data_IF_760835028418
#
_entry.id   IF_760835028418
#
_cell.length_a   1.000
_cell.length_b   1.000
_cell.length_c   1.000
_cell.angle_alpha   90.00
_cell.angle_beta   90.00
_cell.angle_gamma   90.00
#
_symmetry.space_group_name_H-M   'P 1'
#
loop_
_entity.id
_entity.type
_entity.pdbx_description
1 polymer ?
#
# COMPACT_ATOMS: atom_id res chain seq x y z
N UNK A 1 -30.23 -13.54 -20.47
CA UNK A 1 -29.82 -13.53 -19.25
C UNK A 1 -28.22 -12.89 -19.47
N UNK A 2 -27.98 -11.69 -19.06
CA UNK A 2 -27.12 -10.63 -19.68
C UNK A 2 -25.64 -11.04 -19.47
N UNK A 3 -24.90 -11.28 -20.31
CA UNK A 3 -23.69 -11.52 -20.12
C UNK A 3 -22.96 -9.67 -20.29
N UNK A 4 -22.60 -9.58 -19.14
CA UNK A 4 -22.17 -7.90 -18.64
C UNK A 4 -20.62 -8.28 -19.27
N UNK A 5 -20.50 -7.72 -20.85
CA UNK A 5 -19.28 -7.66 -21.44
C UNK A 5 -18.36 -6.76 -20.35
N UNK A 6 -17.48 -7.42 -19.33
CA UNK A 6 -16.19 -6.29 -18.79
C UNK A 6 -15.41 -5.83 -19.71
N UNK A 7 -15.40 -4.78 -19.70
CA UNK A 7 -14.92 -4.07 -20.61
C UNK A 7 -13.28 -4.12 -19.84
N UNK A 8 -12.19 -4.68 -20.70
CA UNK A 8 -10.70 -5.08 -20.07
C UNK A 8 -10.42 -3.26 -20.36
N UNK A 9 -9.67 -2.63 -19.40
CA UNK A 9 -8.98 -1.53 -19.28
C UNK A 9 -7.71 -1.92 -19.80
N UNK A 10 -7.31 -0.66 -20.61
CA UNK A 10 -5.89 -0.93 -21.09
C UNK A 10 -4.85 0.16 -19.70
N UNK A 11 -3.49 -0.50 -19.93
CA UNK A 11 -2.74 0.18 -19.21
C UNK A 11 -2.89 1.50 -19.07
N UNK A 12 -2.87 2.08 -20.91
CA UNK A 12 -2.94 3.77 -20.95
C UNK A 12 -4.24 4.06 -19.76
N UNK A 13 -5.09 3.76 -19.99
CA UNK A 13 -6.43 4.26 -19.66
C UNK A 13 -6.49 4.21 -17.62
N UNK A 14 -5.03 2.88 -17.28
CA UNK A 14 -4.99 2.99 -16.18
C UNK A 14 -3.86 4.21 -15.77
N UNK A 15 -2.96 4.58 -16.20
CA UNK A 15 -1.88 5.67 -16.71
C UNK A 15 -2.76 7.06 -16.48
N UNK A 16 -3.78 7.33 -17.83
CA UNK A 16 -4.10 8.30 -17.85
C UNK A 16 -5.31 8.95 -16.61
N UNK A 17 -5.73 7.64 -16.10
CA UNK A 17 -6.60 7.73 -14.58
C UNK A 17 -5.82 8.29 -13.48
N UNK A 18 -4.66 7.86 -13.30
CA UNK A 18 -3.19 8.02 -12.61
C UNK A 18 -3.27 9.46 -12.27
N UNK A 19 -2.76 9.78 -13.90
CA UNK A 19 -2.49 11.43 -14.00
C UNK A 19 -3.35 12.26 -14.16
N UNK A 20 -4.70 11.85 -13.90
CA UNK A 20 -5.85 12.58 -13.67
C UNK A 20 -6.00 12.93 -12.12
N UNK A 21 -5.65 11.87 -11.20
CA UNK A 21 -5.89 11.79 -9.73
C UNK A 21 -4.64 12.93 -9.20
N UNK A 22 -3.38 12.41 -9.94
CA UNK A 22 -2.04 13.38 -9.77
C UNK A 22 -2.59 15.17 -9.42
N UNK A 23 -3.73 15.59 -10.48
CA UNK A 23 -3.78 16.60 -10.73
C UNK A 23 -5.27 16.75 -9.41
N UNK A 24 -6.34 15.80 -9.56
CA UNK A 24 -6.80 16.34 -8.21
C UNK A 24 -6.52 16.03 -7.60
N UNK A 25 -5.06 15.62 -6.27
CA UNK A 25 -4.52 15.77 -4.85
C UNK A 25 -4.32 16.99 -5.03
N UNK A 26 -3.11 17.83 -6.11
CA UNK A 26 -2.86 19.06 -6.28
C UNK A 26 -4.07 20.13 -6.14
N UNK A 27 -5.63 19.93 -6.43
CA UNK A 27 -6.36 21.56 -6.44
C UNK A 27 -6.50 21.80 -4.80
N UNK A 28 -6.58 22.94 -4.55
CA UNK A 28 -6.75 23.77 -3.33
C UNK A 28 -8.25 23.78 -3.57
N UNK A 29 -8.23 22.83 -1.67
CA UNK A 29 -9.38 22.94 -1.45
C UNK A 29 -10.62 21.68 -2.04
N UNK A 30 -9.64 20.33 -2.12
CA UNK A 30 -10.05 19.22 -3.43
C UNK A 30 -11.74 18.49 -2.85
N UNK A 31 -12.37 18.92 -1.45
CA UNK A 31 -13.32 18.65 -1.12
C UNK A 31 -15.03 19.61 -1.91
N UNK A 32 -14.37 20.97 -1.60
CA UNK A 32 -14.95 21.82 -2.38
C UNK A 32 -14.96 21.68 -4.08
N UNK A 33 -13.72 21.38 -4.37
CA UNK A 33 -13.30 20.90 -6.18
C UNK A 33 -14.26 19.67 -6.52
N UNK A 34 -14.29 19.10 -5.83
CA UNK A 34 -15.15 17.41 -5.68
C UNK A 34 -16.66 17.86 -5.79
N UNK A 35 -16.77 18.75 -4.49
CA UNK A 35 -18.41 19.01 -5.07
C UNK A 35 -19.15 20.22 -5.86
N UNK A 36 -18.04 21.05 -6.48
CA UNK A 36 -18.75 21.95 -7.79
C UNK A 36 -18.67 21.03 -8.93
N UNK A 37 -17.66 20.10 -9.38
CA UNK A 37 -17.09 19.63 -10.55
C UNK A 37 -17.52 17.59 -10.69
N UNK A 38 -18.71 16.86 -9.52
CA UNK A 38 -18.62 15.99 -9.83
C UNK A 38 -18.84 15.52 -11.21
N UNK A 39 -19.32 15.82 -11.92
CA UNK A 39 -19.55 15.20 -13.66
C UNK A 39 -18.08 14.92 -14.08
N UNK A 40 -16.87 15.69 -13.66
CA UNK A 40 -15.88 15.46 -14.07
C UNK A 40 -14.48 14.61 -13.55
N UNK A 41 -14.94 14.04 -12.39
CA UNK A 41 -14.27 13.26 -11.66
C UNK A 41 -15.23 11.63 -11.80
N UNK A 42 -16.33 11.77 -12.66
CA UNK A 42 -16.94 10.52 -13.31
C UNK A 42 -16.39 9.85 -13.63
N UNK A 43 -15.36 10.06 -15.03
CA UNK A 43 -14.74 9.09 -16.09
C UNK A 43 -13.43 8.34 -14.88
N UNK A 44 -12.95 8.83 -14.01
CA UNK A 44 -11.93 8.75 -12.73
C UNK A 44 -12.65 7.71 -12.24
N UNK A 45 -13.48 7.65 -11.92
CA UNK A 45 -14.65 6.82 -10.91
C UNK A 45 -14.98 5.19 -11.56
N UNK A 46 -15.03 5.57 -12.82
CA UNK A 46 -15.42 4.26 -13.60
C UNK A 46 -14.22 3.64 -13.96
N UNK A 47 -12.95 4.03 -14.03
CA UNK A 47 -12.08 3.84 -13.88
C UNK A 47 -11.48 2.76 -12.88
N UNK A 48 -11.70 3.57 -11.71
CA UNK A 48 -11.41 2.77 -10.12
C UNK A 48 -12.04 1.63 -9.97
N UNK A 49 -13.63 2.12 -10.36
CA UNK A 49 -14.41 0.64 -9.82
C UNK A 49 -14.46 -0.66 -10.86
N UNK A 50 -13.96 -0.56 -12.28
CA UNK A 50 -13.64 -1.43 -12.85
C UNK A 50 -12.08 -2.20 -12.50
N UNK A 51 -10.95 -1.18 -12.16
CA UNK A 51 -9.93 -1.76 -12.03
C UNK A 51 -10.15 -2.44 -10.62
N UNK A 52 -11.01 -2.22 -9.22
CA UNK A 52 -11.11 -3.05 -8.10
C UNK A 52 -12.27 -4.72 -8.59
N UNK A 53 -13.19 -4.29 -10.00
CA UNK A 53 -13.42 -5.48 -10.25
C UNK A 53 -11.90 -6.49 -10.87
N UNK A 54 -11.29 -6.09 -11.76
CA UNK A 54 -10.36 -6.63 -12.53
C UNK A 54 -9.35 -7.32 -11.51
N UNK A 55 -8.96 -6.34 -10.21
CA UNK A 55 -7.69 -6.89 -9.36
C UNK A 55 -8.41 -8.38 -8.57
N UNK A 56 -10.14 -7.74 -7.93
CA UNK A 56 -10.34 -8.56 -6.42
C UNK A 56 -11.84 -9.24 -7.42
N UNK A 57 -12.34 -9.12 -7.99
CA UNK A 57 -13.52 -10.25 -8.90
C UNK A 57 -13.26 -11.00 -10.34
N UNK A 58 -11.98 -10.53 -11.12
CA UNK A 58 -11.90 -11.64 -12.19
C UNK A 58 -10.88 -12.45 -11.62
N UNK A 59 -11.09 -13.30 -12.64
CA UNK A 59 -10.31 -14.36 -12.86
C UNK A 59 -10.07 -14.92 -13.92
N UNK A 60 -8.37 -14.90 -14.59
CA UNK A 60 -7.46 -14.15 -13.24
C UNK A 60 -7.11 -12.52 -13.05
N UNK A 61 -6.68 -12.18 -11.70
CA UNK A 61 -6.78 -10.94 -11.41
C UNK A 61 -5.73 -10.32 -11.78
N UNK A 62 -5.87 -9.34 -12.12
CA UNK A 62 -5.51 -8.31 -13.40
C UNK A 62 -3.72 -7.44 -12.68
N UNK A 63 -2.52 -8.15 -12.72
CA UNK A 63 -1.85 -7.18 -12.64
C UNK A 63 -1.58 -5.49 -12.89
N UNK A 64 -2.12 -5.12 -14.27
CA UNK A 64 -2.27 -3.79 -14.08
C UNK A 64 -3.25 -3.07 -13.12
N UNK A 65 -4.47 -3.63 -13.16
CA UNK A 65 -5.61 -3.08 -12.11
C UNK A 65 -4.82 -3.33 -10.51
N UNK A 66 -4.56 -4.31 -9.94
CA UNK A 66 -3.43 -3.85 -8.95
C UNK A 66 -2.56 -3.26 -8.40
N UNK A 67 -1.85 -3.07 -9.94
CA UNK A 67 -0.92 -1.77 -9.64
C UNK A 67 -1.67 -0.25 -9.41
N UNK A 68 -2.10 -0.10 -10.44
CA UNK A 68 -2.85 1.20 -10.38
C UNK A 68 -3.78 1.40 -9.20
N UNK A 69 -4.23 0.68 -8.49
CA UNK A 69 -5.05 0.69 -7.33
C UNK A 69 -4.03 1.09 -5.93
N UNK A 70 -2.77 0.27 -5.95
CA UNK A 70 -2.09 0.15 -4.73
C UNK A 70 -1.16 1.91 -5.17
N UNK A 71 -0.92 2.64 -6.51
CA UNK A 71 -0.52 3.64 -6.64
C UNK A 71 -1.40 4.94 -6.09
N UNK A 72 -2.65 4.89 -5.94
CA UNK A 72 -3.26 5.67 -5.96
C UNK A 72 -3.82 5.99 -4.04
N UNK A 73 -3.48 4.06 -3.42
CA UNK A 73 -3.25 3.91 -2.17
C UNK A 73 -2.09 5.06 -1.74
N UNK A 74 -0.98 4.52 -2.41
CA UNK A 74 0.60 5.01 -1.62
C UNK A 74 0.41 6.52 -2.30
N UNK A 75 -0.39 7.21 -2.99
CA UNK A 75 -0.42 8.72 -2.62
C UNK A 75 -1.44 9.08 -1.85
N UNK A 76 -2.21 8.63 -1.25
CA UNK A 76 -2.85 8.89 -0.27
C UNK A 76 -2.85 9.18 0.84
N UNK A 77 -1.82 7.87 1.03
CA UNK A 77 -1.08 7.25 2.77
C UNK A 77 0.20 8.53 2.20
N UNK A 78 1.40 8.72 1.36
CA UNK A 78 1.66 9.44 1.06
C UNK A 78 1.76 10.74 2.12
N UNK A 79 0.51 11.44 2.43
CA UNK A 79 -0.04 12.68 2.63
C UNK A 79 -0.15 12.85 4.44
N UNK A 80 0.00 11.78 4.57
CA UNK A 80 -0.09 11.62 6.31
C UNK A 80 1.63 11.39 6.25
N UNK A 81 3.15 11.59 5.97
CA UNK A 81 4.13 11.44 6.09
C UNK A 81 4.71 12.45 5.83
N UNK A 82 5.34 12.95 6.88
CA UNK A 82 5.94 14.82 6.93
C UNK A 82 7.42 14.62 5.83
N UNK A 83 7.19 15.12 4.61
CA UNK A 83 9.00 15.05 4.17
C UNK A 83 9.19 16.63 4.44
N UNK A 84 10.58 16.76 4.57
CA UNK A 84 11.28 18.27 4.20
C UNK A 84 10.90 18.33 2.71
N UNK A 85 9.67 18.94 2.70
CA UNK A 85 9.14 19.82 1.30
C UNK A 85 7.76 20.17 1.27
N UNK A 86 7.96 21.27 0.13
CA UNK A 86 6.62 21.83 0.56
C UNK A 86 4.94 21.91 1.27
N UNK A 87 4.71 22.24 2.15
CA UNK A 87 3.78 22.01 3.28
C UNK A 87 1.92 21.97 2.08
N UNK A 88 2.17 22.89 0.60
CA UNK A 88 1.19 23.29 0.15
C UNK A 88 0.92 21.71 -0.63
N UNK A 89 1.79 20.11 -0.61
CA UNK A 89 1.69 19.34 -0.99
C UNK A 89 0.84 18.30 -0.03
N UNK A 90 0.50 18.78 1.12
CA UNK A 90 -0.57 18.13 2.01
C UNK A 90 -1.62 18.56 2.71
N UNK A 91 -1.77 19.56 1.89
CA UNK A 91 -3.02 20.64 2.23
C UNK A 91 -4.48 19.92 2.36
N UNK A 92 -4.58 18.38 1.21
CA UNK A 92 -6.21 17.88 1.30
C UNK A 92 -5.62 16.05 2.01
N UNK A 93 -4.60 16.46 3.53
CA UNK A 93 -4.67 15.32 3.96
C UNK A 93 -5.49 14.61 4.62
N UNK A 94 -6.52 15.73 4.88
CA UNK A 94 -8.11 15.44 5.50
C UNK A 94 -9.05 14.90 4.75
N UNK A 95 -9.09 15.01 3.58
CA UNK A 95 -9.73 15.17 2.76
C UNK A 95 -10.85 14.25 2.59
N UNK A 96 -12.27 14.46 2.86
CA UNK A 96 -13.40 13.33 2.79
C UNK A 96 -13.35 12.80 1.51
N UNK A 97 -13.30 13.14 0.46
CA UNK A 97 -13.14 12.79 -1.03
C UNK A 97 -12.00 11.31 -0.99
N UNK A 98 -10.85 11.83 -0.60
CA UNK A 98 -9.56 10.84 -0.39
C UNK A 98 -9.78 9.72 0.38
N UNK A 99 -10.13 10.28 2.28
CA UNK A 99 -10.70 9.18 2.89
C UNK A 99 -11.78 8.17 2.21
N UNK A 100 -12.58 9.21 1.15
CA UNK A 100 -13.95 7.87 0.65
C UNK A 100 -13.22 6.86 -0.72
N UNK A 101 -12.51 7.26 -0.65
CA UNK A 101 -11.72 6.97 -2.46
C UNK A 101 -10.64 5.17 -1.45
N UNK A 102 -9.49 5.70 -0.64
CA UNK A 102 -9.54 4.60 0.17
C UNK A 102 -9.94 3.82 1.22
N UNK A 103 -10.97 4.41 1.51
CA UNK A 103 -12.09 3.16 1.88
C UNK A 103 -12.70 2.17 0.91
N UNK A 104 -13.18 2.78 0.16
CA UNK A 104 -13.64 2.32 -1.21
C UNK A 104 -12.77 0.95 -1.31
N UNK A 105 -11.57 1.25 -1.84
CA UNK A 105 -10.42 0.25 -2.13
C UNK A 105 -10.24 -0.76 -1.03
N UNK A 106 -10.16 -0.38 0.13
CA UNK A 106 -9.49 -1.27 1.51
C UNK A 106 -10.50 -2.15 1.42
N UNK A 107 -12.18 -1.78 1.61
CA UNK A 107 -12.88 -2.63 1.03
C UNK A 107 -13.32 -3.54 0.18
N UNK A 108 -13.12 -3.23 -0.65
CA UNK A 108 -12.56 -4.03 -2.47
C UNK A 108 -11.74 -5.29 -1.54
N UNK A 109 -10.41 -4.86 -1.29
CA UNK A 109 -9.51 -6.09 -0.87
C UNK A 109 -9.67 -6.59 0.21
N UNK A 110 -10.33 -6.07 1.42
CA UNK A 110 -10.21 -7.02 2.81
C UNK A 110 -11.28 -8.20 2.52
N UNK A 111 -12.28 -8.12 1.76
CA UNK A 111 -13.29 -8.66 0.47
C UNK A 111 -12.88 -9.92 0.39
N UNK A 112 -11.65 -9.41 -1.01
CA UNK A 112 -10.95 -10.35 -1.41
C UNK A 112 -10.51 -11.00 -0.71
N UNK A 113 -9.61 -10.64 0.19
CA UNK A 113 -8.72 -11.32 1.05
C UNK A 113 -9.14 -11.98 2.30
N UNK A 114 -10.55 -12.16 2.44
CA UNK A 114 -11.10 -12.52 3.53
C UNK A 114 -11.78 -13.89 2.78
N UNK A 115 -11.89 -14.16 1.27
CA UNK A 115 -12.33 -14.93 0.53
C UNK A 115 -11.49 -15.82 0.29
N UNK A 116 -10.15 -15.34 -0.05
CA UNK A 116 -8.85 -16.37 -0.13
C UNK A 116 -8.19 -16.61 0.75
N UNK A 117 -7.96 -16.38 2.17
CA UNK A 117 -7.38 -16.51 3.07
C UNK A 117 -8.79 -18.14 3.63
N UNK A 118 -7.37 -19.20 4.55
CA UNK A 118 -8.41 -20.11 4.91
C UNK A 118 -7.89 -19.98 6.39
N UNK A 119 -8.98 -19.12 6.65
CA UNK A 119 -9.08 -18.86 8.47
C UNK A 119 -9.65 -19.82 9.11
N UNK A 120 -10.12 -20.90 8.88
CA UNK A 120 -10.23 -22.44 9.53
C UNK A 120 -9.24 -22.74 9.64
N UNK A 121 -8.11 -23.27 8.58
CA UNK A 121 -6.98 -23.59 8.47
C UNK A 121 -6.00 -23.29 9.42
N UNK A 122 -6.40 -21.80 9.62
CA UNK A 122 -4.92 -20.54 10.04
C UNK A 122 -5.43 -20.98 11.85
N UNK A 123 -6.84 -21.17 11.94
CA UNK A 123 -7.23 -21.77 13.58
C UNK A 123 -6.55 -22.43 14.39
N UNK A 124 -6.43 -23.71 13.54
CA UNK A 124 -6.24 -24.89 13.89
C UNK A 124 -4.35 -25.36 14.04
N UNK A 125 -3.30 -24.52 13.60
CA UNK A 125 -2.14 -24.40 13.32
C UNK A 125 -1.69 -24.32 14.88
N UNK A 126 -0.87 -25.42 15.30
CA UNK A 126 0.07 -25.38 16.66
C UNK A 126 0.90 -23.77 16.19
N UNK A 127 0.64 -22.60 17.04
CA UNK A 127 1.28 -21.75 16.80
C UNK A 127 2.82 -21.33 17.25
N UNK A 128 3.46 -22.58 18.26
CA UNK A 128 4.26 -22.14 18.62
C UNK A 128 5.24 -23.35 18.22
N UNK A 129 4.98 -24.37 16.99
CA UNK A 129 5.44 -25.28 16.18
C UNK A 129 6.14 -24.13 14.81
N UNK A 130 4.98 -23.71 14.41
CA UNK A 130 5.18 -22.66 13.44
C UNK A 130 6.18 -21.81 13.16
N UNK A 131 5.89 -20.71 14.29
CA UNK A 131 6.98 -19.91 14.73
C UNK A 131 7.85 -20.18 14.80
N UNK A 132 8.44 -21.55 15.49
CA UNK A 132 9.81 -22.13 15.85
C UNK A 132 10.45 -23.02 13.97
N UNK A 133 9.63 -23.47 13.56
CA UNK A 133 9.41 -23.82 11.87
C UNK A 133 10.03 -22.49 11.52
N UNK A 134 9.36 -21.42 10.98
CA UNK A 134 9.24 -20.08 10.79
C UNK A 134 10.84 -19.55 11.13
N UNK A 135 11.34 -19.10 11.98
CA UNK A 135 12.65 -18.59 12.97
C UNK A 135 13.87 -19.92 12.51
N UNK A 136 13.23 -21.55 12.30
CA UNK A 136 14.41 -22.07 11.66
C UNK A 136 14.52 -21.82 9.86
N UNK A 137 13.37 -21.57 8.83
CA UNK A 137 13.44 -21.31 7.89
C UNK A 137 14.92 -19.97 7.61
N UNK A 138 13.98 -19.05 8.65
CA UNK A 138 14.57 -17.24 8.61
C UNK A 138 16.05 -17.20 8.42
N UNK A 139 16.31 -18.64 9.90
CA UNK A 139 18.08 -18.57 10.13
C UNK A 139 19.17 -19.11 9.11
N UNK A 140 18.31 -20.23 8.20
CA UNK A 140 18.90 -20.94 7.05
C UNK A 140 17.86 -20.74 5.88
N UNK A 141 17.64 -19.86 5.56
CA UNK A 141 16.81 -19.90 4.30
C UNK A 141 17.62 -20.31 2.65
N UNK A 142 16.40 -20.95 2.01
CA UNK A 142 16.97 -22.08 1.10
C UNK A 142 16.48 -20.67 -0.30
N UNK A 143 18.01 -20.60 -0.86
CA UNK A 143 17.76 -19.78 -1.99
C UNK A 143 16.78 -19.65 -3.19
N UNK A 144 15.99 -18.21 -2.85
CA UNK A 144 15.02 -18.34 -3.83
C UNK A 144 15.56 -17.92 -5.03
N UNK A 145 15.30 -18.48 -6.09
CA UNK A 145 15.17 -17.64 -7.43
C UNK A 145 15.71 -16.07 -7.48
N UNK A 146 14.95 -15.76 -6.69
CA UNK A 146 15.37 -13.59 -6.40
C UNK A 146 16.36 -14.11 -5.86
N UNK A 147 16.73 -14.58 -5.07
CA UNK A 147 17.96 -14.61 -3.87
C UNK A 147 19.22 -14.79 -4.92
N UNK A 148 19.11 -16.30 -5.85
CA UNK A 148 20.27 -16.33 -6.70
C UNK A 148 20.13 -15.43 -7.95
N UNK A 149 19.76 -14.24 -8.11
CA UNK A 149 19.18 -13.64 -9.14
C UNK A 149 20.25 -12.07 -8.38
N UNK A 150 19.89 -11.89 -7.35
CA UNK A 150 20.65 -10.94 -6.22
C UNK A 150 21.88 -10.95 -6.10
N UNK A 151 22.27 -12.61 -5.86
CA UNK A 151 23.81 -12.87 -5.64
C UNK A 151 24.22 -12.61 -7.37
N UNK A 152 24.44 -13.11 -8.25
CA UNK A 152 24.91 -13.90 -9.20
C UNK A 152 24.62 -12.92 -10.11
N UNK A 153 23.31 -12.25 -10.61
CA UNK A 153 23.20 -12.06 -11.75
C UNK A 153 22.37 -10.58 -12.08
N UNK A 154 22.84 -9.82 -10.45
CA UNK A 154 22.36 -8.07 -10.66
C UNK A 154 23.63 -7.58 -10.99
N UNK A 155 23.05 -6.70 -12.16
CA UNK A 155 23.74 -5.51 -12.75
C UNK A 155 24.16 -4.16 -10.99
N UNK A 156 25.14 -3.69 -11.35
CA UNK A 156 25.06 -2.16 -10.82
C UNK A 156 23.72 -1.36 -10.65
N UNK A 157 23.18 -0.98 -11.93
CA UNK A 157 22.26 -0.30 -12.35
C UNK A 157 20.61 -1.36 -11.44
N UNK A 158 21.11 -2.51 -11.37
CA UNK A 158 19.83 -2.90 -10.95
C UNK A 158 20.04 -3.04 -9.45
N UNK A 159 21.14 -2.89 -8.93
CA UNK A 159 21.32 -2.81 -7.29
C UNK A 159 20.64 -1.16 -6.69
N UNK A 160 21.25 -0.68 -7.99
CA UNK A 160 20.76 1.18 -7.31
C UNK A 160 19.38 1.32 -7.61
N UNK A 161 18.33 0.54 -8.22
CA UNK A 161 17.37 0.55 -8.27
C UNK A 161 16.49 -0.33 -7.34
N UNK A 162 17.22 -1.00 -6.59
CA UNK A 162 16.90 -2.07 -5.08
C UNK A 162 17.30 -0.89 -4.21
N UNK A 163 18.40 -0.42 -4.11
CA UNK A 163 18.38 0.62 -2.82
C UNK A 163 17.24 1.59 -3.18
N UNK A 164 16.87 2.24 -4.42
CA UNK A 164 15.91 3.32 -3.73
C UNK A 164 14.89 2.97 -3.97
N UNK A 165 14.15 1.61 -4.07
CA UNK A 165 13.10 1.12 -3.47
C UNK A 165 13.42 0.87 -2.20
N UNK A 166 14.30 0.07 -1.73
CA UNK A 166 14.33 -0.47 -0.48
C UNK A 166 14.43 1.02 0.55
N UNK A 167 14.75 1.80 -0.12
CA UNK A 167 15.41 3.05 0.98
C UNK A 167 13.74 3.94 1.55
N UNK A 168 12.71 3.54 0.45
CA UNK A 168 11.28 4.12 0.82
C UNK A 168 10.90 3.36 2.15
N UNK A 169 11.37 2.41 2.37
CA UNK A 169 10.71 1.58 3.73
C UNK A 169 11.98 1.66 4.96
N UNK A 170 13.08 2.14 4.72
CA UNK A 170 13.87 2.61 5.54
C UNK A 170 14.09 3.78 5.85
N UNK A 171 13.25 4.57 5.06
CA UNK A 171 13.03 6.26 5.78
C UNK A 171 11.53 6.52 6.40
N UNK A 172 11.01 5.56 6.34
CA UNK A 172 9.50 5.46 6.78
C UNK A 172 9.18 4.20 7.70
N UNK A 173 9.91 3.14 8.23
CA UNK A 173 10.30 1.97 9.03
C UNK A 173 9.30 2.56 10.19
N UNK A 174 9.67 3.13 10.99
CA UNK A 174 9.35 3.96 12.62
C UNK A 174 8.49 4.58 12.54
N UNK A 175 7.90 5.03 11.08
CA UNK A 175 7.07 5.70 11.47
C UNK A 175 5.50 4.99 11.29
N UNK A 176 5.97 3.85 11.08
CA UNK A 176 4.74 2.74 11.12
C UNK A 176 4.30 2.13 12.54
N UNK A 177 5.52 1.81 13.36
CA UNK A 177 5.55 1.53 14.15
C UNK A 177 4.86 2.58 14.94
N UNK A 178 4.94 3.74 15.46
CA UNK A 178 4.46 5.24 16.20
C UNK A 178 3.16 4.83 16.05
N UNK A 179 2.67 4.54 14.83
CA UNK A 179 1.13 4.65 15.00
C UNK A 179 0.39 3.37 15.82
N UNK A 180 1.18 2.37 15.93
CA UNK A 180 0.92 1.06 16.94
C UNK A 180 0.77 1.54 18.49
N UNK A 181 1.86 2.69 19.11
CA UNK A 181 2.48 2.82 20.15
C UNK A 181 1.15 3.95 20.93
N UNK A 182 0.18 4.47 19.56
CA UNK A 182 -0.41 5.29 20.52
C UNK A 182 -2.05 5.40 21.73
N UNK A 183 -1.69 3.73 21.89
CA UNK A 183 -2.32 3.48 22.49
C UNK A 183 -2.37 3.43 24.15
N UNK A 184 -3.34 2.65 24.72
CA UNK A 184 -3.18 2.43 26.53
C UNK A 184 -1.78 1.80 26.94
N UNK A 185 -0.83 2.05 27.75
CA UNK A 185 0.00 1.37 28.26
C UNK A 185 0.48 0.37 28.91
N UNK A 186 1.10 -0.80 28.40
CA UNK A 186 0.92 -2.18 28.61
C UNK A 186 2.62 -2.62 28.26
N UNK A 187 2.54 -3.71 28.99
CA UNK A 187 4.26 -4.82 28.60
C UNK A 187 4.42 -4.19 27.33
N UNK A 188 3.40 -4.99 26.48
CA UNK A 188 3.96 -4.76 24.98
C UNK A 188 3.58 -3.62 24.42
N UNK A 189 3.02 -2.71 24.82
CA UNK A 189 3.32 -1.22 24.61
C UNK A 189 4.77 -0.56 24.51
N UNK A 190 5.71 -1.13 25.62
CA UNK A 190 6.61 -0.95 26.38
C UNK A 190 7.66 -1.27 25.54
N UNK A 191 7.61 -2.60 25.29
CA UNK A 191 8.78 -3.27 24.34
C UNK A 191 8.26 -2.60 22.86
N UNK A 192 7.13 -2.53 21.91
CA UNK A 192 7.49 -1.85 21.00
C UNK A 192 8.01 -0.46 21.08
N UNK A 193 7.79 0.07 22.21
CA UNK A 193 8.23 1.40 22.37
C UNK A 193 9.50 1.52 22.48
N UNK A 194 10.20 0.35 23.08
CA UNK A 194 11.89 -0.06 23.09
C UNK A 194 12.41 0.00 21.41
N UNK A 195 11.64 -0.68 20.65
CA UNK A 195 12.14 -1.32 19.85
C UNK A 195 12.13 -0.03 18.28
N UNK A 196 11.21 0.64 19.01
CA UNK A 196 11.02 2.55 17.80
C UNK A 196 12.00 2.90 18.57
N UNK A 197 12.66 3.36 19.62
CA UNK A 197 13.68 4.03 20.06
C UNK A 197 14.44 3.17 19.63
N UNK A 198 15.09 1.98 19.49
CA UNK A 198 16.00 1.00 18.80
C UNK A 198 16.44 1.86 16.90
N UNK A 199 15.10 1.80 16.47
CA UNK A 199 14.97 2.01 15.05
C UNK A 199 15.55 3.82 14.90
N UNK A 200 15.08 4.39 15.59
CA UNK A 200 15.64 6.09 15.77
C UNK A 200 16.97 5.99 15.95
N UNK A 201 17.38 4.90 16.20
CA UNK A 201 18.96 5.10 16.48
C UNK A 201 19.32 5.89 17.72
N UNK A 202 18.50 5.25 18.70
CA UNK A 202 18.32 5.90 20.37
C UNK A 202 18.37 7.69 20.29
N UNK A 203 17.54 8.21 19.05
CA UNK A 203 17.65 9.67 19.02
C UNK A 203 19.24 10.05 19.32
N UNK A 204 19.99 9.41 18.49
CA UNK A 204 21.40 10.02 18.27
C UNK A 204 21.02 10.26 16.21
N UNK A 205 20.98 12.08 16.35
CA UNK A 205 21.26 12.13 14.91
C UNK A 205 22.85 12.18 14.79
N UNK A 206 23.27 11.44 13.90
CA UNK A 206 24.39 11.14 13.82
C UNK A 206 24.30 12.36 12.25
#
# INVERSE_FOLDING_TARGET
MSVSFVRNISDLEYCEAQGVFTQLIQQEDLDQYVSLTPKCLKPFEDVLDLAMVEAYEAQPSSYSAHLFLQQILYRINRLKLFWYDDLENYTNEDSVFLLSIRKKIETAWQSWEAQNIDISLLQGLDIEAALRERAAEDLNPELSQAGIFYRNDMSQVGYRQLLAIASLDGLVEASQLSRVIGGVGNEVQTMLTKILFEEYGGAKLE
#
